data_IF_002681625528
#
_entry.id   IF_002681625528
#
_cell.length_a   1.000
_cell.length_b   1.000
_cell.length_c   1.000
_cell.angle_alpha   90.00
_cell.angle_beta   90.00
_cell.angle_gamma   90.00
#
_symmetry.space_group_name_H-M   'P 1'
#
loop_
_entity.id
_entity.type
_entity.pdbx_description
1 polymer ?
#
# COMPACT_ATOMS: atom_id res chain seq x y z
N UNK A 1 23.50 19.55 -9.88
CA UNK A 1 23.36 18.24 -9.92
C UNK A 1 22.50 17.89 -8.84
N UNK A 2 21.31 17.86 -9.12
CA UNK A 2 20.32 17.41 -7.76
C UNK A 2 20.08 15.80 -7.39
N UNK A 3 20.89 15.89 -6.28
CA UNK A 3 20.71 15.07 -5.12
C UNK A 3 19.67 14.32 -4.63
N UNK A 4 18.42 13.50 -5.11
CA UNK A 4 17.75 13.09 -4.81
C UNK A 4 17.88 11.91 -3.61
N UNK A 5 18.36 12.12 -2.35
CA UNK A 5 18.26 11.19 -1.02
C UNK A 5 16.78 11.13 -0.70
N UNK A 6 16.10 9.96 -2.03
CA UNK A 6 15.03 9.10 -1.10
C UNK A 6 15.19 8.77 0.62
N UNK A 7 14.79 9.60 1.06
CA UNK A 7 14.77 9.14 2.52
C UNK A 7 13.68 7.83 2.62
N UNK A 8 13.83 6.45 2.91
CA UNK A 8 14.02 5.26 3.13
C UNK A 8 12.82 5.54 4.46
N UNK A 9 11.41 6.10 4.25
CA UNK A 9 10.31 6.24 4.96
C UNK A 9 9.83 5.25 4.85
N UNK A 10 10.18 4.13 6.22
CA UNK A 10 9.67 2.77 6.84
C UNK A 10 10.60 2.07 6.50
N UNK A 11 10.63 1.77 7.93
CA UNK A 11 11.97 1.13 8.63
C UNK A 11 12.07 -0.60 7.82
N UNK A 12 13.27 -0.79 7.58
CA UNK A 12 14.20 -1.86 7.25
C UNK A 12 14.58 -2.85 8.25
N UNK A 13 14.00 -3.86 8.29
CA UNK A 13 13.99 -4.79 9.01
C UNK A 13 14.92 -6.18 9.07
N UNK A 14 15.82 -6.05 8.80
CA UNK A 14 17.11 -7.16 8.37
C UNK A 14 16.78 -7.77 9.81
N UNK A 15 16.70 -9.58 9.60
CA UNK A 15 17.22 -10.84 10.26
C UNK A 15 18.57 -11.45 9.72
N UNK A 16 19.61 -10.91 10.47
CA UNK A 16 21.03 -11.62 10.55
C UNK A 16 20.95 -12.66 11.07
N UNK A 17 21.37 -13.85 10.22
CA UNK A 17 21.59 -14.96 11.55
C UNK A 17 23.72 -15.28 11.06
N UNK A 18 23.73 -15.20 12.42
CA UNK A 18 25.17 -15.54 13.08
C UNK A 18 25.55 -16.84 13.67
N UNK A 19 25.64 -17.74 12.63
CA UNK A 19 27.08 -19.16 13.04
C UNK A 19 26.55 -20.17 12.32
N UNK A 20 27.42 -20.43 11.16
CA UNK A 20 28.25 -21.84 10.67
C UNK A 20 27.63 -22.51 10.31
N UNK A 21 28.29 -22.33 9.13
CA UNK A 21 28.32 -24.06 7.83
C UNK A 21 27.07 -24.23 6.95
N UNK A 22 25.71 -23.91 7.67
CA UNK A 22 24.47 -24.27 6.78
C UNK A 22 24.38 -23.58 5.91
N UNK A 23 24.90 -23.51 4.62
CA UNK A 23 23.92 -22.41 3.62
C UNK A 23 22.43 -22.55 3.20
N UNK A 24 22.03 -23.35 3.89
CA UNK A 24 20.66 -23.66 3.63
C UNK A 24 19.29 -23.33 4.55
N UNK A 25 20.28 -21.99 5.62
CA UNK A 25 19.18 -21.90 6.46
C UNK A 25 17.78 -20.68 5.93
N UNK A 26 16.29 -20.89 6.19
CA UNK A 26 15.78 -20.39 5.08
C UNK A 26 15.07 -19.11 6.35
N UNK A 27 14.35 -17.41 6.28
CA UNK A 27 13.86 -16.87 6.15
C UNK A 27 12.80 -16.99 6.07
N UNK A 28 11.47 -16.79 7.02
CA UNK A 28 10.02 -16.92 6.16
C UNK A 28 9.54 -15.97 7.44
N UNK A 29 8.64 -15.20 6.62
CA UNK A 29 7.97 -14.22 7.57
C UNK A 29 6.23 -15.30 7.39
N UNK A 30 6.00 -15.28 8.51
CA UNK A 30 4.54 -16.10 9.15
C UNK A 30 3.66 -15.34 9.20
N UNK A 31 2.29 -14.93 8.83
CA UNK A 31 1.42 -14.67 9.43
C UNK A 31 0.97 -13.53 8.37
N UNK A 32 -0.52 -13.44 7.80
CA UNK A 32 -0.94 -12.03 6.99
C UNK A 32 -0.11 -10.88 7.25
N UNK A 33 0.06 -9.76 5.96
CA UNK A 33 0.39 -8.69 5.63
C UNK A 33 -0.16 -8.07 6.89
N UNK A 34 1.09 -7.35 7.35
CA UNK A 34 1.43 -6.87 8.88
C UNK A 34 0.65 -5.77 9.12
N UNK A 35 -0.87 -5.90 10.05
CA UNK A 35 -1.31 -4.19 10.57
C UNK A 35 -1.14 -3.64 11.28
N UNK A 36 -1.79 -2.59 11.70
CA UNK A 36 -1.56 -1.44 13.06
C UNK A 36 -2.32 -2.47 13.58
N UNK A 37 -1.55 -2.23 14.63
CA UNK A 37 -1.74 -3.05 15.82
C UNK A 37 -1.84 -4.66 15.84
N UNK A 38 -1.43 -4.89 15.03
CA UNK A 38 -1.37 -6.54 15.22
C UNK A 38 0.63 -7.15 14.47
N UNK A 39 0.67 -8.05 15.01
CA UNK A 39 2.44 -8.56 14.69
C UNK A 39 2.24 -9.36 13.59
N UNK A 40 3.83 -9.76 13.25
CA UNK A 40 3.99 -10.52 12.51
C UNK A 40 5.38 -11.38 12.66
N UNK A 41 5.59 -12.58 12.65
CA UNK A 41 6.70 -13.69 13.03
C UNK A 41 7.97 -13.32 11.81
N UNK A 42 9.06 -12.90 12.05
CA UNK A 42 10.53 -13.66 11.59
C UNK A 42 10.35 -14.79 12.28
N UNK A 43 11.22 -15.72 11.37
CA UNK A 43 11.29 -17.46 11.58
C UNK A 43 12.27 -17.35 10.81
N UNK A 44 13.60 -18.22 11.57
CA UNK A 44 14.84 -19.03 11.15
C UNK A 44 14.15 -20.55 10.84
N UNK A 45 14.61 -21.38 10.23
CA UNK A 45 14.46 -22.78 9.50
C UNK A 45 15.58 -23.18 9.14
N UNK A 46 16.28 -24.52 9.02
CA UNK A 46 17.63 -24.89 9.26
C UNK A 46 18.89 -24.34 8.90
N UNK A 47 19.09 -23.35 10.36
CA UNK A 47 19.80 -22.44 10.88
C UNK A 47 21.25 -23.87 11.77
N UNK A 48 22.10 -23.78 12.53
CA UNK A 48 22.89 -24.47 12.80
C UNK A 48 22.26 -24.13 14.56
N UNK A 49 22.03 -25.40 15.28
CA UNK A 49 21.60 -25.99 16.71
C UNK A 49 22.26 -24.47 17.20
N UNK A 50 21.51 -24.34 18.22
CA UNK A 50 22.12 -23.15 19.25
C UNK A 50 22.91 -21.93 18.51
N UNK A 51 22.95 -21.54 17.32
CA UNK A 51 23.29 -20.99 16.70
C UNK A 51 22.80 -19.34 16.85
N UNK A 52 23.58 -18.20 17.11
CA UNK A 52 22.88 -16.93 17.31
C UNK A 52 22.43 -16.19 15.68
N UNK A 53 21.31 -15.41 16.31
CA UNK A 53 20.60 -15.00 15.19
C UNK A 53 20.61 -13.34 15.98
N UNK A 54 20.10 -12.44 15.00
CA UNK A 54 20.08 -11.24 14.95
C UNK A 54 18.87 -10.50 14.13
N UNK A 55 18.20 -9.18 14.67
CA UNK A 55 17.43 -8.31 14.08
C UNK A 55 18.21 -7.11 13.92
N UNK A 56 18.28 -6.56 13.13
CA UNK A 56 18.57 -5.36 12.97
C UNK A 56 17.95 -4.51 11.87
N UNK A 57 17.59 -3.04 12.54
CA UNK A 57 17.15 -1.94 11.99
C UNK A 57 18.05 -0.97 11.33
N UNK A 58 17.50 -0.64 10.05
CA UNK A 58 18.25 0.37 9.29
C UNK A 58 17.28 1.91 9.50
N UNK A 59 17.22 2.64 9.84
CA UNK A 59 16.69 3.78 10.04
C UNK A 59 17.42 5.22 8.59
N UNK A 60 18.25 4.47 8.11
CA UNK A 60 19.03 5.77 7.17
C UNK A 60 18.71 5.82 5.54
N UNK A 61 18.66 6.59 4.89
CA UNK A 61 18.72 6.68 3.48
C UNK A 61 20.14 6.55 2.81
N UNK A 62 20.43 5.74 1.80
CA UNK A 62 21.67 5.33 1.15
C UNK A 62 22.26 4.06 1.50
N UNK A 63 23.13 3.86 0.56
CA UNK A 63 24.57 2.46 0.82
C UNK A 63 25.51 2.66 1.96
N UNK A 64 25.70 1.11 2.39
CA UNK A 64 26.28 1.21 3.27
C UNK A 64 27.69 0.95 2.86
N UNK A 65 29.34 1.23 3.73
CA UNK A 65 30.39 -0.10 3.42
C UNK A 65 31.20 -0.52 4.75
N UNK A 66 31.18 -2.07 4.80
CA UNK A 66 32.18 -2.42 5.74
C UNK A 66 33.29 -2.25 5.69
N UNK A 67 34.11 -1.11 6.17
CA UNK A 67 35.56 -0.97 6.19
C UNK A 67 36.47 -2.05 6.52
N UNK A 68 35.95 -3.16 7.55
CA UNK A 68 36.96 -3.50 8.18
C UNK A 68 37.43 -5.05 7.40
N UNK A 69 36.13 -5.51 6.01
CA UNK A 69 36.30 -6.57 5.46
C UNK A 69 36.22 -6.15 3.72
N UNK A 70 36.60 -5.29 3.52
CA UNK A 70 37.09 -4.39 2.25
C UNK A 70 35.54 -4.77 0.72
N UNK A 71 34.72 -5.56 1.27
CA UNK A 71 33.53 -5.64 0.60
C UNK A 71 32.53 -4.17 0.71
N UNK A 72 31.61 -4.09 -0.53
CA UNK A 72 31.27 -3.20 -0.88
C UNK A 72 29.32 -4.08 -1.16
N UNK A 73 28.65 -4.12 -0.63
CA UNK A 73 27.62 -4.64 -0.38
C UNK A 73 26.21 -3.73 -0.89
N UNK A 74 25.23 -3.67 -1.51
CA UNK A 74 24.69 -2.55 -1.95
C UNK A 74 23.08 -2.49 -0.80
N UNK A 75 23.40 -2.77 0.13
CA UNK A 75 21.91 -3.10 1.28
C UNK A 75 21.73 -1.94 2.01
N UNK A 76 22.30 -0.51 1.69
CA UNK A 76 21.07 0.43 2.21
C UNK A 76 21.26 1.33 3.46
N UNK A 77 22.30 0.55 3.98
CA UNK A 77 22.56 0.87 5.84
C UNK A 77 23.69 2.21 5.70
N UNK A 78 23.41 2.82 6.68
CA UNK A 78 24.74 4.15 7.27
C UNK A 78 25.27 3.67 8.69
N UNK A 79 25.67 4.67 9.00
CA UNK A 79 26.24 4.52 10.96
C UNK A 79 24.94 4.44 11.65
N UNK A 80 23.91 4.38 11.87
CA UNK A 80 22.47 4.03 12.24
C UNK A 80 22.19 2.26 12.43
N UNK A 81 23.06 1.58 12.17
CA UNK A 81 22.54 0.25 12.21
C UNK A 81 22.04 -0.22 14.02
N UNK A 82 20.79 -0.29 14.00
CA UNK A 82 20.83 -0.99 15.85
C UNK A 82 20.10 -2.13 15.82
N UNK A 83 21.04 -2.95 16.40
CA UNK A 83 20.79 -4.34 16.58
C UNK A 83 19.73 -4.60 17.67
N UNK A 84 18.64 -4.92 17.86
CA UNK A 84 17.43 -4.33 18.32
C UNK A 84 17.06 -5.84 19.29
N UNK A 85 17.41 -6.84 18.69
CA UNK A 85 17.14 -8.47 19.41
C UNK A 85 18.11 -9.18 19.00
N UNK A 86 18.66 -10.06 19.46
CA UNK A 86 19.85 -11.14 19.88
C UNK A 86 18.67 -12.61 20.14
N UNK A 87 18.59 -14.03 19.71
CA UNK A 87 18.09 -14.98 19.89
C UNK A 87 19.07 -16.13 19.56
N UNK A 88 19.02 -17.21 20.22
CA UNK A 88 19.20 -18.72 19.53
C UNK A 88 18.83 -19.37 18.87
N UNK A 89 18.70 -19.84 18.31
CA UNK A 89 17.94 -21.00 16.89
C UNK A 89 18.16 -22.43 18.41
N UNK A 90 17.09 -23.12 18.28
CA UNK A 90 16.63 -23.90 18.69
C UNK A 90 18.00 -25.26 18.71
N UNK A 91 17.65 -26.83 19.42
CA UNK A 91 18.33 -27.74 19.09
C UNK A 91 18.04 -28.45 17.50
N UNK A 92 17.34 -27.94 16.89
CA UNK A 92 16.62 -28.15 15.54
C UNK A 92 17.35 -26.95 14.54
N UNK A 93 17.46 -25.57 14.52
CA UNK A 93 18.11 -25.34 14.50
C UNK A 93 16.97 -24.10 13.81
N UNK A 94 15.73 -24.04 14.57
CA UNK A 94 14.74 -22.97 14.39
C UNK A 94 14.38 -22.00 15.67
N UNK A 95 14.35 -21.09 14.91
CA UNK A 95 14.38 -19.51 15.85
C UNK A 95 13.01 -18.68 15.53
N UNK A 96 12.62 -17.81 16.34
CA UNK A 96 11.14 -17.27 15.48
C UNK A 96 11.49 -16.00 17.38
N UNK A 97 10.79 -14.90 16.38
CA UNK A 97 10.36 -13.57 16.85
C UNK A 97 9.47 -12.89 15.88
N UNK A 98 8.98 -12.48 17.30
CA UNK A 98 7.50 -11.58 17.21
C UNK A 98 7.68 -10.42 17.64
N UNK A 99 7.04 -9.47 16.05
CA UNK A 99 7.51 -7.80 16.62
C UNK A 99 6.26 -7.43 16.17
N UNK A 100 5.89 -6.78 17.17
CA UNK A 100 4.27 -5.80 17.66
C UNK A 100 4.22 -4.60 16.34
N UNK A 101 3.51 -4.49 15.88
CA UNK A 101 3.04 -3.06 14.97
C UNK A 101 2.87 -2.06 15.83
N UNK A 102 3.35 -0.84 15.29
CA UNK A 102 2.34 0.38 15.51
C UNK A 102 0.85 0.69 16.19
N UNK A 103 0.16 0.92 16.76
CA UNK A 103 -1.14 0.82 17.36
C UNK A 103 -1.97 2.20 16.08
N UNK A 104 -1.09 3.05 15.51
CA UNK A 104 -1.54 4.42 15.34
C UNK A 104 -1.64 4.36 13.82
N UNK A 105 -2.74 4.80 13.34
CA UNK A 105 -3.17 4.61 11.95
C UNK A 105 -2.31 5.05 10.96
N UNK A 106 -2.02 6.43 11.79
CA UNK A 106 -0.71 7.40 11.13
C UNK A 106 0.53 6.33 10.85
N UNK A 107 0.87 5.30 11.05
CA UNK A 107 1.69 4.85 10.20
C UNK A 107 1.34 3.47 9.10
N UNK A 108 -0.34 3.49 8.84
CA UNK A 108 -0.50 3.00 7.87
C UNK A 108 0.21 3.00 6.14
N UNK A 109 0.28 2.17 6.21
CA UNK A 109 0.94 2.00 4.33
C UNK A 109 2.61 2.47 4.41
N UNK A 110 2.77 2.40 5.71
CA UNK A 110 4.94 1.83 5.85
C UNK A 110 5.26 0.90 5.28
N UNK A 111 6.07 0.85 4.45
CA UNK A 111 6.59 -0.31 4.27
C UNK A 111 7.72 -0.75 4.91
N UNK A 112 7.46 -2.14 5.35
CA UNK A 112 8.34 -2.92 6.16
C UNK A 112 9.62 -3.63 5.40
N UNK A 113 10.10 -3.45 4.66
CA UNK A 113 11.29 -4.59 3.73
C UNK A 113 12.04 -5.42 5.05
N UNK A 114 11.58 -6.46 4.85
CA UNK A 114 12.42 -7.73 6.00
C UNK A 114 13.70 -8.67 4.35
N UNK A 115 14.80 -7.91 5.02
CA UNK A 115 15.72 -8.89 4.59
C UNK A 115 16.60 -10.19 5.32
N UNK A 116 16.46 -10.94 4.60
CA UNK A 116 17.54 -12.13 5.06
C UNK A 116 18.74 -12.00 5.00
N UNK A 117 19.84 -12.16 6.21
CA UNK A 117 21.38 -11.83 5.28
C UNK A 117 22.06 -13.12 6.05
N UNK A 118 22.21 -14.09 5.39
CA UNK A 118 23.13 -15.00 6.26
C UNK A 118 25.01 -15.10 5.99
N UNK A 119 25.48 -14.78 7.39
CA UNK A 119 27.07 -15.15 7.06
C UNK A 119 27.56 -16.10 7.56
N UNK A 120 28.32 -16.34 6.97
CA UNK A 120 29.25 -17.96 6.98
C UNK A 120 30.55 -17.45 7.71
N UNK A 121 30.70 -17.39 9.38
CA UNK A 121 32.35 -16.82 9.63
C UNK A 121 33.68 -17.54 9.49
N UNK A 122 33.18 -18.76 8.82
CA UNK A 122 34.18 -19.58 8.50
C UNK A 122 34.78 -19.42 6.62
N UNK A 123 33.39 -18.87 6.36
CA UNK A 123 33.94 -18.62 4.48
C UNK A 123 34.36 -16.90 4.50
N UNK A 124 35.79 -16.59 4.03
CA UNK A 124 36.03 -15.18 3.79
C UNK A 124 35.17 -14.44 2.59
N UNK A 125 33.93 -14.79 2.17
CA UNK A 125 33.58 -14.62 0.34
C UNK A 125 32.28 -14.40 0.53
N UNK A 126 31.49 -15.17 1.56
CA UNK A 126 30.11 -15.68 1.68
C UNK A 126 29.03 -15.24 2.77
N UNK A 127 28.63 -13.80 2.39
CA UNK A 127 27.48 -13.24 2.72
C UNK A 127 26.66 -13.56 1.59
N UNK A 128 25.72 -14.82 1.75
CA UNK A 128 24.51 -15.07 1.09
C UNK A 128 23.63 -14.34 1.73
N UNK A 129 22.66 -13.56 0.38
CA UNK A 129 21.66 -12.31 0.38
C UNK A 129 20.57 -13.80 0.55
N UNK A 130 19.78 -14.62 1.23
CA UNK A 130 19.02 -15.34 1.07
C UNK A 130 17.41 -14.24 1.17
N UNK A 131 16.98 -14.87 -0.17
CA UNK A 131 15.69 -14.51 -0.54
C UNK A 131 14.97 -13.36 0.11
N UNK A 132 14.72 -12.61 -0.74
CA UNK A 132 14.69 -10.83 -0.01
C UNK A 132 12.98 -10.88 0.05
N UNK A 133 12.59 -10.76 0.89
CA UNK A 133 10.65 -10.56 1.18
C UNK A 133 9.94 -9.60 1.58
N UNK A 134 9.24 -9.12 1.50
CA UNK A 134 8.36 -7.59 1.23
C UNK A 134 7.08 -7.92 1.96
N UNK A 135 7.17 -7.19 3.42
CA UNK A 135 5.63 -7.33 3.91
C UNK A 135 4.97 -5.89 4.12
N UNK A 136 3.81 -5.70 3.60
CA UNK A 136 3.89 -4.16 4.08
C UNK A 136 2.64 -3.52 4.99
N UNK A 137 2.93 -2.58 5.58
CA UNK A 137 1.69 -2.55 6.47
C UNK A 137 0.45 -1.68 6.44
N UNK A 138 -0.61 -2.89 6.25
CA UNK A 138 -1.80 -2.52 5.64
C UNK A 138 -2.38 -1.94 6.99
N UNK A 139 -3.18 -0.51 6.62
CA UNK A 139 -4.28 -0.54 7.67
C UNK A 139 -5.13 -0.86 8.68
N UNK A 140 -4.80 -1.20 10.01
CA UNK A 140 -5.86 -2.15 10.56
C UNK A 140 -7.52 -2.02 9.79
N UNK A 141 -8.16 -3.05 9.61
CA UNK A 141 -9.32 -3.16 9.16
C UNK A 141 -10.29 -1.95 10.29
N UNK A 142 -10.61 -1.22 9.69
CA UNK A 142 -11.56 -0.04 10.70
C UNK A 142 -12.72 -0.40 10.93
N UNK A 143 -13.19 -1.49 10.74
CA UNK A 143 -14.68 -1.97 11.18
C UNK A 143 -15.60 -1.22 10.37
N UNK A 144 -16.60 -1.68 11.07
CA UNK A 144 -18.13 -1.44 10.23
C UNK A 144 -18.66 -0.17 11.20
N UNK A 145 -18.34 1.09 10.89
CA UNK A 145 -19.31 2.05 11.64
C UNK A 145 -20.69 2.22 11.73
N UNK A 146 -21.01 4.37 11.33
CA UNK A 146 -22.25 4.29 10.97
C UNK A 146 -22.36 4.11 9.28
N UNK A 147 -23.52 3.31 9.13
CA UNK A 147 -23.77 2.97 7.39
C UNK A 147 -24.44 4.03 6.84
N UNK A 148 -24.57 4.77 5.80
CA UNK A 148 -25.43 5.38 5.37
C UNK A 148 -25.47 5.78 3.60
N UNK A 149 -26.59 5.07 3.21
CA UNK A 149 -26.90 5.15 1.89
C UNK A 149 -26.99 6.16 1.37
N UNK A 150 -26.41 6.15 -0.07
CA UNK A 150 -25.97 8.10 -1.04
C UNK A 150 -27.19 8.02 -1.82
N UNK A 151 -27.87 6.95 -2.39
CA UNK A 151 -29.09 7.07 -3.27
C UNK A 151 -28.81 7.62 -4.90
N UNK A 152 -27.37 7.64 -4.80
CA UNK A 152 -27.02 7.58 -6.28
C UNK A 152 -27.74 7.30 -7.88
N UNK A 153 -28.58 8.25 -8.03
CA UNK A 153 -28.53 8.22 -9.70
C UNK A 153 -27.54 7.63 -10.98
N UNK A 154 -27.72 7.20 -11.98
CA UNK A 154 -26.72 7.54 -13.11
C UNK A 154 -26.43 9.17 -13.05
N UNK A 155 -25.01 8.84 -13.31
CA UNK A 155 -24.14 9.88 -13.41
C UNK A 155 -23.74 10.26 -11.59
N UNK A 156 -24.71 10.40 -11.12
CA UNK A 156 -24.96 11.57 -9.94
C UNK A 156 -23.95 11.33 -8.63
N UNK A 157 -24.45 12.60 -8.29
CA UNK A 157 -23.06 12.29 -7.61
C UNK A 157 -24.04 13.14 -6.04
N UNK A 158 -23.19 12.74 -4.45
CA UNK A 158 -23.21 13.00 -3.51
C UNK A 158 -22.32 13.66 -2.54
N UNK A 159 -22.39 15.13 -2.22
CA UNK A 159 -21.50 15.63 -1.30
C UNK A 159 -21.39 14.76 0.17
N UNK A 160 -20.01 14.18 0.79
CA UNK A 160 -20.21 13.68 1.93
C UNK A 160 -18.98 14.18 2.87
N UNK A 161 -19.51 13.96 4.48
CA UNK A 161 -18.39 14.85 5.43
C UNK A 161 -17.50 13.71 5.60
N UNK A 162 -16.50 13.39 5.32
CA UNK A 162 -15.32 13.11 6.33
C UNK A 162 -15.02 12.83 7.58
N UNK A 163 -15.73 13.62 8.30
CA UNK A 163 -15.40 13.80 9.82
C UNK A 163 -13.63 13.94 10.55
N UNK A 164 -13.09 14.19 9.24
CA UNK A 164 -11.53 14.87 10.03
C UNK A 164 -11.06 15.49 8.40
N UNK A 165 -9.61 15.93 8.64
CA UNK A 165 -8.98 16.67 7.51
C UNK A 165 -8.28 15.83 7.10
N UNK A 166 -8.42 15.15 5.72
CA UNK A 166 -7.59 14.48 4.67
C UNK A 166 -6.85 15.40 4.21
N UNK A 167 -5.64 14.49 3.76
CA UNK A 167 -4.38 15.48 3.14
C UNK A 167 -4.46 14.92 2.30
N UNK A 168 -4.83 15.21 0.82
CA UNK A 168 -4.58 15.15 -0.20
C UNK A 168 -3.86 15.99 -1.66
N UNK A 169 -2.42 15.36 -2.07
CA UNK A 169 -1.69 16.62 -2.86
C UNK A 169 -1.70 17.93 -2.64
N UNK A 170 -1.26 17.78 -0.91
CA UNK A 170 -1.17 19.17 -0.84
C UNK A 170 -1.86 19.62 -0.21
N UNK A 171 -3.40 19.66 -0.01
CA UNK A 171 -3.98 20.00 0.29
C UNK A 171 -4.74 19.45 1.23
N UNK A 172 -5.84 20.34 2.17
CA UNK A 172 -6.63 19.47 3.27
C UNK A 172 -8.21 19.74 3.02
N UNK A 173 -9.13 18.39 2.76
CA UNK A 173 -10.14 18.48 2.29
C UNK A 173 -11.26 17.65 3.62
N UNK A 174 -11.99 18.47 3.80
CA UNK A 174 -13.32 17.89 5.35
C UNK A 174 -14.32 17.11 4.25
N UNK A 175 -14.69 17.05 3.55
CA UNK A 175 -15.80 17.05 2.76
C UNK A 175 -14.91 16.37 1.04
N UNK A 176 -15.68 15.42 0.75
CA UNK A 176 -15.56 14.76 -0.51
C UNK A 176 -17.11 14.25 -1.48
N UNK A 177 -16.99 14.22 -2.98
CA UNK A 177 -17.88 14.04 -3.60
C UNK A 177 -17.77 12.48 -4.12
N UNK A 178 -18.50 11.85 -3.94
CA UNK A 178 -18.91 10.13 -4.07
C UNK A 178 -19.88 10.24 -5.42
N UNK A 179 -19.38 9.93 -6.63
CA UNK A 179 -19.75 9.45 -7.54
C UNK A 179 -20.41 8.48 -8.27
N UNK A 180 -21.83 8.35 -8.78
CA UNK A 180 -21.99 6.56 -9.44
C UNK A 180 -21.25 6.24 -10.10
N UNK A 181 -20.40 6.67 -10.94
CA UNK A 181 -18.98 5.79 -11.75
C UNK A 181 -18.30 5.47 -11.03
N UNK A 182 -18.20 5.50 -9.77
CA UNK A 182 -16.90 4.69 -8.58
C UNK A 182 -15.86 5.78 -8.97
N UNK A 183 -15.86 6.88 -8.33
CA UNK A 183 -15.19 7.78 -8.16
C UNK A 183 -15.68 8.91 -7.16
N UNK A 184 -14.30 9.38 -6.44
CA UNK A 184 -14.05 9.98 -5.11
C UNK A 184 -13.45 11.59 -5.43
N UNK A 185 -14.16 12.84 -5.70
CA UNK A 185 -13.61 13.87 -6.00
C UNK A 185 -13.54 14.72 -5.01
N UNK A 186 -12.67 15.96 -4.70
CA UNK A 186 -12.19 16.98 -3.80
C UNK A 186 -12.53 18.35 -4.49
N UNK A 187 -13.05 19.00 -3.25
CA UNK A 187 -13.45 20.50 -3.94
C UNK A 187 -14.58 20.94 -4.42
N UNK A 188 -14.45 19.73 -5.79
CA UNK A 188 -15.81 19.83 -6.35
C UNK A 188 -16.25 18.42 -7.05
N UNK A 189 -17.56 18.32 -7.52
CA UNK A 189 -18.06 16.91 -7.90
C UNK A 189 -17.03 17.18 -9.33
N UNK A 190 -16.99 15.15 -9.65
CA UNK A 190 -16.76 15.03 -10.95
C UNK A 190 -18.15 15.09 -11.75
N UNK A 191 -18.21 15.80 -12.51
CA UNK A 191 -19.02 16.26 -13.63
C UNK A 191 -18.85 15.78 -15.03
N UNK A 192 -18.14 14.36 -15.15
CA UNK A 192 -17.74 13.98 -16.48
C UNK A 192 -18.49 12.56 -16.68
N UNK A 193 -19.29 12.66 -17.36
CA UNK A 193 -20.40 11.76 -17.89
C UNK A 193 -20.24 10.48 -18.33
N UNK A 194 -18.81 10.48 -18.74
CA UNK A 194 -17.97 9.33 -19.52
C UNK A 194 -16.58 8.99 -19.00
N UNK A 195 -16.48 7.54 -18.78
CA UNK A 195 -15.11 7.66 -18.62
C UNK A 195 -13.50 8.33 -19.30
N UNK A 196 -13.20 9.01 -19.05
CA UNK A 196 -11.88 9.81 -19.81
C UNK A 196 -11.00 10.30 -18.74
N UNK A 197 -9.77 9.67 -19.46
CA UNK A 197 -8.32 10.02 -18.85
C UNK A 197 -8.39 11.41 -19.15
N UNK A 198 -8.44 11.77 -19.67
CA UNK A 198 -8.33 13.56 -20.14
C UNK A 198 -8.85 14.14 -19.31
N UNK A 199 -10.04 13.77 -18.91
CA UNK A 199 -10.81 14.58 -17.66
C UNK A 199 -10.59 14.06 -16.65
N UNK A 200 -10.06 12.78 -16.04
CA UNK A 200 -10.16 11.97 -15.35
C UNK A 200 -8.28 13.17 -14.32
N UNK A 201 -7.39 13.41 -15.35
CA UNK A 201 -6.33 14.31 -15.13
C UNK A 201 -6.39 15.58 -15.65
N UNK A 202 -7.69 16.18 -15.46
CA UNK A 202 -7.98 17.67 -16.31
C UNK A 202 -8.79 18.15 -15.15
N UNK A 203 -10.02 17.61 -14.34
CA UNK A 203 -10.55 17.67 -13.46
C UNK A 203 -10.37 18.07 -12.25
N UNK A 204 -11.14 18.17 -11.43
CA UNK A 204 -10.70 17.79 -9.77
C UNK A 204 -10.07 16.92 -9.39
N UNK A 205 -9.20 16.97 -8.25
CA UNK A 205 -8.09 15.95 -7.50
C UNK A 205 -9.42 15.17 -6.93
N UNK A 206 -9.21 13.87 -7.72
CA UNK A 206 -9.89 12.44 -7.73
C UNK A 206 -9.07 11.10 -7.29
N UNK A 207 -10.03 10.50 -6.72
CA UNK A 207 -9.61 8.88 -6.14
C UNK A 207 -10.39 8.33 -7.44
N UNK A 208 -10.02 7.26 -8.12
CA UNK A 208 -11.02 6.35 -8.85
C UNK A 208 -10.42 5.16 -8.21
N UNK A 209 -11.48 4.56 -7.03
CA UNK A 209 -11.27 3.32 -6.82
C UNK A 209 -11.80 2.34 -8.13
N UNK A 210 -13.19 2.78 -8.77
CA UNK A 210 -13.14 2.23 -10.09
C UNK A 210 -13.68 2.97 -10.80
N UNK A 211 -13.17 3.80 -11.71
CA UNK A 211 -14.06 4.77 -12.27
C UNK A 211 -13.86 4.38 -13.87
N UNK A 212 -15.81 3.81 -13.62
CA UNK A 212 -16.19 3.47 -14.79
C UNK A 212 -17.77 3.74 -15.04
N UNK A 213 -18.36 3.21 -16.29
CA UNK A 213 -19.55 3.86 -16.50
C UNK A 213 -20.87 2.99 -15.28
N UNK A 214 -20.56 3.01 -14.36
CA UNK A 214 -21.53 2.36 -13.38
C UNK A 214 -22.72 3.18 -12.89
N UNK A 215 -23.95 1.99 -12.53
CA UNK A 215 -25.39 2.75 -12.43
C UNK A 215 -25.96 1.98 -11.34
N UNK A 216 -25.85 2.41 -10.23
CA UNK A 216 -26.67 2.25 -9.08
C UNK A 216 -28.22 1.63 -9.30
N UNK A 217 -28.90 2.33 -9.96
CA UNK A 217 -29.92 2.31 -10.58
C UNK A 217 -30.88 0.68 -11.34
N UNK A 218 -29.66 0.23 -11.68
CA UNK A 218 -29.65 -1.10 -12.72
C UNK A 218 -29.31 -2.33 -11.83
N UNK A 219 -28.61 -1.95 -10.45
CA UNK A 219 -27.99 -2.72 -9.17
C UNK A 219 -27.31 -2.32 -8.09
N UNK A 220 -27.45 -2.62 -6.93
CA UNK A 220 -26.46 -2.60 -5.71
C UNK A 220 -26.87 -1.50 -5.25
N UNK A 221 -25.41 -1.11 -4.36
CA UNK A 221 -25.94 -0.18 -3.71
C UNK A 221 -24.48 0.73 -2.96
N UNK A 222 -24.65 1.94 -3.01
CA UNK A 222 -23.11 2.86 -2.86
C UNK A 222 -23.64 3.67 -1.16
N UNK A 223 -22.88 3.09 -0.43
CA UNK A 223 -22.53 3.92 1.10
C UNK A 223 -21.81 4.08 1.58
N UNK A 224 -21.64 4.92 2.43
CA UNK A 224 -20.96 6.01 3.45
C UNK A 224 -20.89 5.01 4.76
N UNK A 225 -19.39 4.58 5.26
CA UNK A 225 -19.20 4.54 6.42
C UNK A 225 -18.29 4.96 7.27
N UNK A 226 -18.53 5.26 8.84
CA UNK A 226 -17.71 6.41 9.69
C UNK A 226 -16.78 5.33 9.94
N UNK A 227 -16.91 3.72 10.13
CA UNK A 227 -16.35 2.65 10.61
C UNK A 227 -16.30 2.83 11.37
N UNK A 228 -16.02 1.82 12.46
CA UNK A 228 -15.59 1.46 13.95
C UNK A 228 -14.64 2.62 14.47
N UNK A 229 -13.60 3.36 13.77
CA UNK A 229 -12.83 4.27 14.34
C UNK A 229 -13.26 5.59 14.01
N UNK A 230 -14.51 6.56 13.93
CA UNK A 230 -14.48 7.88 13.51
C UNK A 230 -13.93 8.81 13.64
N UNK A 231 -13.54 9.61 12.80
CA UNK A 231 -12.24 10.64 12.66
C UNK A 231 -10.92 9.87 12.21
N UNK A 232 -10.75 8.38 12.22
CA UNK A 232 -9.29 7.94 11.89
C UNK A 232 -9.73 7.19 10.63
N UNK A 233 -10.91 6.93 9.72
CA UNK A 233 -11.00 6.33 9.00
C UNK A 233 -12.73 7.11 8.33
N UNK A 234 -12.83 6.63 6.70
CA UNK A 234 -14.20 6.91 6.73
C UNK A 234 -13.92 6.34 5.03
N UNK A 235 -14.89 5.03 4.74
CA UNK A 235 -15.25 4.50 3.91
C UNK A 235 -16.51 4.98 2.76
N UNK A 236 -16.55 4.40 1.65
CA UNK A 236 -17.34 4.35 0.55
C UNK A 236 -17.60 3.09 0.25
N UNK A 237 -18.49 2.15 0.06
CA UNK A 237 -18.61 0.98 -0.37
C UNK A 237 -19.77 1.20 -1.85
N UNK A 238 -19.02 0.11 -2.77
CA UNK A 238 -20.23 0.15 -4.03
C UNK A 238 -20.60 -1.20 -3.97
N UNK A 239 -21.39 -1.83 -3.14
CA UNK A 239 -21.78 -3.24 -2.99
C UNK A 239 -22.59 -3.70 -4.05
N UNK A 240 -22.77 -4.48 -5.09
CA UNK A 240 -23.01 -5.17 -5.98
C UNK A 240 -23.64 -4.26 -7.44
N UNK A 241 -22.79 -3.07 -7.31
CA UNK A 241 -23.33 -1.78 -8.76
C UNK A 241 -23.08 -2.67 -9.37
N UNK A 242 -24.03 -2.75 -10.52
CA UNK A 242 -24.09 -2.65 -11.97
C UNK A 242 -23.14 -1.77 -13.24
N UNK A 243 -22.86 -2.07 -13.81
CA UNK A 243 -22.54 -0.51 -15.29
C UNK A 243 -23.65 -0.59 -16.34
N UNK A 244 -23.90 -0.01 -16.99
CA UNK A 244 -24.94 0.72 -17.58
C UNK A 244 -25.58 -0.16 -18.85
N UNK A 245 -24.64 -1.09 -19.01
CA UNK A 245 -25.10 -2.43 -19.83
C UNK A 245 -25.50 -3.10 -19.04
N UNK A 246 -25.64 -3.22 -17.76
CA UNK A 246 -25.75 -4.84 -16.80
C UNK A 246 -24.96 -6.03 -17.04
N UNK A 247 -23.43 -6.01 -17.46
CA UNK A 247 -22.52 -6.87 -17.75
C UNK A 247 -21.64 -7.39 -16.65
N UNK A 248 -22.09 -7.07 -15.49
CA UNK A 248 -21.91 -7.68 -14.61
C UNK A 248 -21.56 -6.61 -13.43
N UNK A 249 -22.32 -7.36 -11.57
CA UNK A 249 -21.99 -6.13 -10.90
C UNK A 249 -20.73 -5.80 -10.66
N UNK A 250 -20.24 -4.95 -9.68
CA UNK A 250 -19.15 -4.44 -9.14
C UNK A 250 -19.29 -4.30 -7.82
N UNK A 251 -18.31 -5.33 -6.75
CA UNK A 251 -18.60 -4.80 -5.17
C UNK A 251 -16.82 -4.49 -4.84
N UNK A 252 -16.56 -2.87 -5.00
CA UNK A 252 -15.52 -2.27 -3.85
C UNK A 252 -15.43 -1.65 -3.01
N UNK A 253 -14.54 -1.39 -2.05
CA UNK A 253 -14.43 -0.57 -0.94
C UNK A 253 -13.55 0.18 -1.11
N UNK A 254 -13.40 1.55 -0.78
CA UNK A 254 -12.21 2.32 -0.79
C UNK A 254 -12.36 2.88 0.31
N UNK A 255 -11.13 2.59 1.75
CA UNK A 255 -11.34 3.42 2.81
C UNK A 255 -10.42 4.79 2.73
N UNK A 256 -10.50 5.82 3.01
CA UNK A 256 -9.56 7.31 3.51
C UNK A 256 -9.07 7.20 4.91
N UNK A 257 -7.77 7.27 5.38
CA UNK A 257 -7.44 7.18 6.82
C UNK A 257 -7.04 9.03 6.70
N UNK A 258 -6.74 9.42 7.63
CA UNK A 258 -6.66 10.43 8.47
C UNK A 258 -5.30 10.76 8.08
N UNK A 259 -4.52 9.66 8.08
CA UNK A 259 -2.98 10.42 7.71
C UNK A 259 -2.98 10.27 5.96
N UNK A 260 -4.15 10.68 5.01
CA UNK A 260 -3.87 10.63 3.73
C UNK A 260 -4.02 9.38 3.03
N UNK A 261 -3.74 8.71 3.33
CA UNK A 261 -3.65 6.96 2.79
C UNK A 261 -5.11 6.36 2.53
N UNK A 262 -4.84 5.67 1.74
CA UNK A 262 -5.64 5.11 0.75
C UNK A 262 -5.82 3.94 0.32
N UNK A 263 -7.10 3.32 1.09
CA UNK A 263 -6.89 1.48 0.59
C UNK A 263 -7.96 1.28 -0.34
N UNK A 264 -7.77 0.05 -1.02
CA UNK A 264 -8.93 -0.20 -1.80
C UNK A 264 -9.09 -1.95 -1.98
N UNK A 265 -10.52 -2.11 -1.46
CA UNK A 265 -10.27 -3.78 -1.17
C UNK A 265 -11.68 -3.95 -2.21
N UNK A 266 -11.30 -5.02 -3.42
CA UNK A 266 -12.10 -5.29 -4.22
C UNK A 266 -12.45 -6.67 -4.00
N UNK A 267 -13.58 -6.84 -4.44
CA UNK A 267 -14.26 -8.29 -3.82
C UNK A 267 -14.16 -8.50 -5.43
N UNK A 268 -15.50 -9.08 -6.40
CA UNK A 268 -15.78 -9.50 -7.54
C UNK A 268 -15.87 -8.22 -8.32
N UNK A 269 -15.53 -7.75 -9.61
CA UNK A 269 -15.68 -6.54 -9.92
C UNK A 269 -15.85 -6.91 -11.22
N UNK A 270 -17.23 -6.73 -11.89
CA UNK A 270 -17.94 -7.14 -12.59
C UNK A 270 -16.64 -6.87 -14.40
N UNK A 271 -17.07 -6.95 -15.72
CA UNK A 271 -16.10 -6.95 -17.13
C UNK A 271 -16.30 -5.28 -17.19
N UNK A 272 -14.72 -4.68 -16.48
CA UNK A 272 -15.00 -3.00 -16.43
C UNK A 272 -13.52 -3.32 -17.58
N UNK A 273 -14.23 -3.02 -18.88
CA UNK A 273 -13.67 -2.79 -20.42
C UNK A 273 -14.01 -0.96 -20.31
N UNK A 274 -12.35 -0.31 -20.20
CA UNK A 274 -12.63 1.35 -20.38
C UNK A 274 -12.79 1.97 -18.18
N UNK A 275 -11.73 1.64 -17.83
CA UNK A 275 -11.75 2.00 -16.55
C UNK A 275 -11.04 2.63 -15.92
N UNK A 276 -10.66 3.43 -15.16
CA UNK A 276 -9.26 3.81 -14.68
C UNK A 276 -9.34 3.57 -13.11
N UNK A 277 -8.50 3.29 -12.32
CA UNK A 277 -8.15 2.89 -10.92
C UNK A 277 -7.06 3.67 -10.39
N UNK A 278 -6.93 5.05 -9.75
CA UNK A 278 -6.00 5.35 -8.93
C UNK A 278 -6.12 6.43 -8.32
N UNK A 279 -5.04 7.64 -8.32
CA UNK A 279 -5.78 8.51 -7.74
C UNK A 279 -4.70 9.67 -8.83
N UNK A 280 -5.46 11.25 -8.57
CA UNK A 280 -5.07 12.65 -9.61
C UNK A 280 -4.96 13.87 -9.00
N UNK A 281 -4.05 14.60 -8.65
CA UNK A 281 -4.09 15.99 -8.56
C UNK A 281 -5.08 16.75 -9.10
N UNK A 282 -5.63 16.43 -10.49
CA UNK A 282 -6.15 17.51 -11.01
C UNK A 282 -5.90 18.59 -11.88
N UNK A 283 -6.53 19.27 -12.63
CA UNK A 283 -5.51 20.61 -13.31
C UNK A 283 -4.87 20.41 -14.42
N UNK A 284 -4.97 19.45 -14.88
CA UNK A 284 -4.32 19.33 -16.13
C UNK A 284 -2.88 18.70 -15.58
N UNK A 285 -2.82 17.77 -14.96
CA UNK A 285 -1.60 17.07 -14.43
C UNK A 285 -1.08 16.10 -16.01
N UNK A 286 0.16 16.02 -15.59
CA UNK A 286 0.72 15.11 -16.64
C UNK A 286 0.18 13.36 -17.50
N UNK A 287 -0.19 12.67 -17.89
CA UNK A 287 -0.58 11.13 -17.56
C UNK A 287 0.48 10.25 -16.97
N UNK A 288 0.32 9.87 -16.67
CA UNK A 288 1.03 8.68 -15.96
C UNK A 288 0.14 7.20 -15.63
N UNK A 289 0.43 6.36 -16.86
CA UNK A 289 -0.59 5.17 -16.96
C UNK A 289 0.88 3.82 -16.23
N UNK A 290 -0.08 3.31 -15.70
CA UNK A 290 1.07 2.02 -14.97
C UNK A 290 0.37 0.97 -14.59
N UNK A 291 0.95 0.09 -14.46
CA UNK A 291 0.38 -1.42 -14.20
C UNK A 291 0.28 -1.84 -12.73
N UNK A 292 -1.00 -1.73 -12.10
CA UNK A 292 -0.79 -1.57 -10.78
C UNK A 292 -0.83 -3.00 -9.50
N UNK A 293 -0.77 -4.21 -10.70
CA UNK A 293 -0.58 -5.51 -10.82
C UNK A 293 0.29 -6.02 -10.60
N UNK A 294 1.46 -5.00 -10.67
CA UNK A 294 2.63 -5.05 -10.66
C UNK A 294 3.14 -4.98 -9.45
N UNK A 295 4.14 -5.25 -8.14
CA UNK A 295 4.53 -4.45 -7.08
C UNK A 295 5.71 -3.09 -7.75
N UNK A 296 5.33 -1.78 -8.10
CA UNK A 296 6.12 -0.52 -8.26
C UNK A 296 5.88 0.39 -7.35
N UNK A 297 7.79 0.97 -7.06
CA UNK A 297 8.06 1.96 -6.38
C UNK A 297 7.72 2.91 -7.75
N UNK A 298 7.25 3.96 -7.65
CA UNK A 298 6.79 4.96 -8.45
C UNK A 298 7.00 6.33 -7.38
N UNK A 299 7.99 6.87 -6.73
CA UNK A 299 8.23 8.30 -6.36
C UNK A 299 8.17 9.53 -6.76
N UNK A 300 7.30 10.00 -7.43
CA UNK A 300 7.04 11.76 -8.12
C UNK A 300 7.24 12.68 -6.98
N UNK A 301 8.93 13.26 -7.22
CA UNK A 301 8.99 14.72 -6.64
C UNK A 301 7.74 15.94 -6.71
N UNK A 302 6.91 15.79 -7.64
CA UNK A 302 5.65 16.74 -7.93
C UNK A 302 4.15 15.84 -8.02
N UNK A 303 3.03 16.45 -7.08
CA UNK A 303 1.99 16.30 -7.87
C UNK A 303 1.58 15.49 -8.84
N UNK A 304 2.13 14.34 -8.94
CA UNK A 304 1.62 13.40 -9.86
C UNK A 304 0.52 12.32 -10.13
N UNK A 305 -0.23 12.72 -11.51
CA UNK A 305 -1.33 11.28 -10.64
C UNK A 305 -0.44 9.76 -11.56
N UNK A 306 -1.15 9.30 -10.44
CA UNK A 306 -0.57 7.69 -10.17
C UNK A 306 -2.23 7.05 -10.57
N UNK A 307 -2.42 6.07 -11.74
CA UNK A 307 -3.49 5.79 -11.95
C UNK A 307 -3.12 4.42 -12.90
N UNK A 308 -4.04 3.14 -13.38
CA UNK A 308 -3.68 2.66 -14.56
C UNK A 308 -5.53 2.82 -15.49
N UNK A 309 -4.98 2.32 -17.00
CA UNK A 309 -6.59 2.42 -17.33
C UNK A 309 -6.18 0.83 -18.26
N UNK A 310 -7.71 0.45 -17.46
CA UNK A 310 -8.11 -0.64 -18.14
C UNK A 310 -8.65 -0.59 -19.63
N UNK A 311 -7.98 -1.13 -20.58
CA UNK A 311 -8.82 -1.68 -21.85
C UNK A 311 -9.20 -2.73 -22.21
N UNK A 312 -9.41 -3.16 -23.80
CA UNK A 312 -9.76 -4.64 -24.05
C UNK A 312 -8.92 -5.56 -24.51
N UNK A 313 -7.55 -4.72 -24.37
CA UNK A 313 -5.62 -5.17 -24.82
C UNK A 313 -5.26 -5.71 -23.34
N UNK A 314 -5.64 -4.44 -22.07
CA UNK A 314 -5.52 -5.35 -20.91
C UNK A 314 -6.34 -4.66 -19.71
N UNK A 315 -6.96 -6.15 -19.67
CA UNK A 315 -8.55 -6.28 -18.97
C UNK A 315 -7.97 -5.85 -17.50
N UNK A 316 -9.49 -5.59 -16.57
CA UNK A 316 -9.36 -5.56 -15.43
C UNK A 316 -9.21 -6.97 -14.65
N UNK A 317 -7.61 -6.73 -13.84
CA UNK A 317 -6.88 -8.00 -13.53
C UNK A 317 -6.84 -7.66 -11.67
N UNK A 318 -7.07 -6.93 -11.22
CA UNK A 318 -7.39 -6.69 -9.65
C UNK A 318 -9.12 -6.49 -8.83
N UNK A 319 -9.76 -7.77 -9.60
CA UNK A 319 -10.24 -8.37 -8.73
C UNK A 319 -9.73 -9.39 -7.38
N UNK A 320 -10.79 -9.51 -6.70
CA UNK A 320 -10.03 -10.55 -5.24
C UNK A 320 -8.72 -9.85 -4.63
N UNK A 321 -8.74 -8.55 -4.74
CA UNK A 321 -7.45 -8.16 -4.73
C UNK A 321 -7.05 -6.80 -3.54
N UNK A 322 -6.35 -6.26 -3.08
CA UNK A 322 -5.56 -5.12 -2.40
C UNK A 322 -5.35 -4.12 -3.20
N UNK A 323 -5.10 -2.55 -3.43
CA UNK A 323 -4.40 -1.92 -4.09
C UNK A 323 -4.15 -0.90 -2.25
N UNK A 324 -3.40 0.04 -2.35
CA UNK A 324 -3.18 0.89 -1.03
C UNK A 324 -1.84 2.11 -1.68
N UNK A 325 -2.88 3.11 -1.83
CA UNK A 325 -1.90 4.16 -1.76
C UNK A 325 -1.49 5.04 -0.41
N UNK A 326 0.22 4.76 -0.72
CA UNK A 326 0.91 5.53 0.77
C UNK A 326 1.24 6.73 0.37
N UNK A 327 0.85 8.03 1.30
CA UNK A 327 1.10 8.83 1.32
C UNK A 327 2.40 9.26 1.33
N UNK A 328 3.54 9.54 0.09
CA UNK A 328 4.51 10.47 0.59
C UNK A 328 5.35 11.69 0.37
N UNK A 329 5.37 12.33 1.53
CA UNK A 329 5.38 13.61 1.21
C UNK A 329 4.85 15.02 1.55
N UNK A 330 4.55 15.49 0.96
CA UNK A 330 3.61 16.56 0.87
C UNK A 330 2.13 16.65 -0.42
N UNK A 331 2.84 15.63 -1.06
CA UNK A 331 1.87 15.78 -2.57
C UNK A 331 2.10 14.75 -2.95
N UNK A 332 2.89 13.18 -2.96
CA UNK A 332 3.00 12.24 -3.29
C UNK A 332 2.40 10.96 -3.04
N UNK A 333 2.36 9.91 -3.86
CA UNK A 333 1.56 8.64 -3.67
C UNK A 333 2.17 7.50 -4.28
N UNK A 334 2.48 6.66 -3.14
CA UNK A 334 3.30 5.31 -3.52
C UNK A 334 1.93 4.16 -3.63
N UNK A 335 1.84 2.88 -4.48
CA UNK A 335 1.22 2.04 -4.88
C UNK A 335 1.64 0.86 -4.39
N UNK A 336 1.04 -0.13 -3.28
CA UNK A 336 1.60 -0.97 -3.32
C UNK A 336 0.35 -2.22 -3.17
N UNK A 337 0.68 -3.41 -3.87
CA UNK A 337 -0.14 -4.16 -4.18
C UNK A 337 -0.13 -5.61 -3.46
#
# INVERSE_FOLDING_TARGET
MYHYSMNKIGALAIALVLSATCATAQITLDGTQAQIGGSFDVTVSGGHPNSLWMLGIDRSSGPTTFQDVGITVDLGFTQHFLAVNNQTCDGSGNGSLTFAMPTDNVFAGIVYYVQALNVDPMAVTSITVSNLRTSTVHPSDPGLGTQSMLGLTDDGSAQVSLGFSFPFYGQSYTQAFVNANGSVSFGQANGSSTVDESFFVGGPATIAPLFTDLNPELGGTVVTDTTATPGQAFAVRFNGVDDNFASGPSSFTVTLYVGGHIAIDYDTVGPATGAIVGCTPGGSAMTNDIDLSQPGFLAHASPSPFYQVFTAQAPFDLSNSFVLFGRVGTSGYLSLF
#
